data_IF_205489272222
#
_entry.id   IF_205489272222
#
_cell.length_a   1.000
_cell.length_b   1.000
_cell.length_c   1.000
_cell.angle_alpha   90.00
_cell.angle_beta   90.00
_cell.angle_gamma   90.00
#
_symmetry.space_group_name_H-M   'P 1'
#
loop_
_entity.id
_entity.type
_entity.pdbx_description
1 polymer ?
#
# COMPACT_ATOMS: atom_id res chain seq x y z
N UNK A 1 51.78 14.76 37.40
CA UNK A 1 51.18 15.16 36.20
C UNK A 1 51.01 14.13 35.30
N UNK A 2 51.52 13.18 35.30
CA UNK A 2 51.39 12.11 34.67
C UNK A 2 49.63 11.33 34.75
N UNK A 3 49.38 11.43 35.78
CA UNK A 3 47.98 10.83 36.36
C UNK A 3 46.65 11.82 35.75
N UNK A 4 46.59 13.32 35.55
CA UNK A 4 46.05 14.09 35.00
C UNK A 4 45.44 13.86 33.48
N UNK A 5 46.36 13.56 32.57
CA UNK A 5 46.32 13.24 31.47
C UNK A 5 45.71 12.18 30.95
N UNK A 6 45.59 11.04 31.79
CA UNK A 6 44.91 9.55 31.97
C UNK A 6 43.63 9.89 31.79
N UNK A 7 42.84 10.79 32.75
CA UNK A 7 41.59 10.96 33.11
C UNK A 7 40.77 11.84 32.02
N UNK A 8 41.62 12.53 30.86
CA UNK A 8 40.68 13.25 30.08
C UNK A 8 41.06 12.29 29.17
N UNK A 9 41.71 11.65 28.50
CA UNK A 9 41.66 10.82 27.37
C UNK A 9 40.54 9.66 27.19
N UNK A 10 40.32 9.13 29.06
CA UNK A 10 39.25 8.85 29.47
C UNK A 10 37.52 9.08 29.32
N UNK A 11 37.66 10.64 29.34
CA UNK A 11 36.07 10.84 29.47
C UNK A 11 35.90 11.71 28.44
N UNK A 12 36.94 11.47 26.47
CA UNK A 12 36.76 12.12 25.71
C UNK A 12 36.28 10.54 24.87
N UNK A 13 36.88 9.52 25.21
CA UNK A 13 36.19 8.23 24.42
C UNK A 13 35.11 8.00 24.47
N UNK A 14 33.75 8.40 25.68
CA UNK A 14 32.37 8.13 26.24
C UNK A 14 31.60 8.80 25.14
N UNK A 15 32.20 9.79 25.23
CA UNK A 15 31.22 10.83 24.10
C UNK A 15 30.53 10.53 22.93
N UNK A 16 31.59 9.58 21.72
CA UNK A 16 31.51 9.14 20.43
C UNK A 16 30.73 7.93 20.94
N UNK A 17 29.77 7.29 21.44
CA UNK A 17 28.83 6.31 21.31
C UNK A 17 27.80 6.71 21.28
N UNK A 18 27.05 7.86 21.67
CA UNK A 18 25.63 8.39 21.00
C UNK A 18 25.88 8.41 20.02
N UNK A 19 25.56 6.82 19.13
CA UNK A 19 25.61 7.05 17.76
C UNK A 19 23.76 7.17 17.88
N UNK A 20 23.58 8.72 17.21
CA UNK A 20 22.67 8.88 16.12
C UNK A 20 21.67 7.85 15.54
N UNK A 21 20.54 7.96 16.57
CA UNK A 21 19.44 6.90 15.67
C UNK A 21 19.23 7.77 14.55
N UNK A 22 19.82 7.25 13.20
CA UNK A 22 19.25 7.62 11.59
C UNK A 22 18.15 7.69 11.81
N UNK A 23 16.99 8.29 11.56
CA UNK A 23 15.88 8.21 10.81
C UNK A 23 15.90 6.67 9.79
N UNK A 24 15.38 5.89 9.39
CA UNK A 24 15.27 4.88 8.66
C UNK A 24 14.30 4.83 7.88
N UNK A 25 14.84 5.49 6.32
CA UNK A 25 13.77 5.85 5.13
C UNK A 25 13.44 4.00 4.57
N UNK A 26 11.77 4.20 4.46
CA UNK A 26 11.19 2.76 4.50
C UNK A 26 10.97 2.85 3.00
N UNK A 27 10.98 2.40 1.99
CA UNK A 27 10.64 2.50 0.58
C UNK A 27 9.50 1.55 0.08
N UNK A 28 8.49 2.07 -0.17
CA UNK A 28 7.67 0.98 -0.75
C UNK A 28 7.22 1.36 -1.92
N UNK A 29 6.25 0.56 -3.05
CA UNK A 29 5.33 0.63 -4.28
C UNK A 29 4.68 -0.18 -4.65
N UNK A 30 3.37 0.31 -5.27
CA UNK A 30 2.26 -0.98 -5.93
C UNK A 30 0.86 0.11 -5.42
N UNK A 31 0.15 -1.03 -5.07
CA UNK A 31 -1.39 -0.84 -5.28
C UNK A 31 -1.69 1.01 -4.88
N UNK A 32 -2.54 1.80 -5.92
CA UNK A 32 -3.15 2.99 -6.03
C UNK A 32 -4.29 2.94 -4.80
N UNK A 33 -5.12 1.80 -4.54
CA UNK A 33 -6.01 1.67 -3.60
C UNK A 33 -5.57 2.13 -2.27
N UNK A 34 -4.52 1.62 -1.52
CA UNK A 34 -4.25 1.34 -0.55
C UNK A 34 -3.56 3.20 -0.12
N UNK A 35 -2.96 3.57 -1.18
CA UNK A 35 -2.09 4.82 -1.21
C UNK A 35 -2.44 6.51 -0.39
N UNK A 36 -4.18 6.51 -0.38
CA UNK A 36 -5.00 7.60 0.25
C UNK A 36 -4.78 7.53 1.87
N UNK A 37 -5.04 6.28 2.81
CA UNK A 37 -4.89 5.96 4.00
C UNK A 37 -3.45 5.70 4.08
N UNK A 38 -2.25 5.10 2.93
CA UNK A 38 -0.83 5.10 3.46
C UNK A 38 0.05 6.21 3.37
N UNK A 39 -0.67 7.63 2.60
CA UNK A 39 -0.27 8.75 3.06
C UNK A 39 -0.36 9.01 4.28
N UNK A 40 -1.42 8.94 4.78
CA UNK A 40 -2.02 9.43 6.06
C UNK A 40 -1.08 9.04 7.10
N UNK A 41 -0.91 7.93 7.12
CA UNK A 41 -0.26 6.98 8.05
C UNK A 41 1.47 6.72 8.04
N UNK A 42 1.64 7.54 6.88
CA UNK A 42 3.09 7.57 6.43
C UNK A 42 3.45 8.99 7.76
N UNK A 43 2.65 10.34 7.07
CA UNK A 43 2.43 11.43 7.74
C UNK A 43 2.58 11.23 9.71
N UNK A 44 2.17 10.53 9.86
CA UNK A 44 1.70 10.48 11.28
C UNK A 44 2.19 9.50 12.12
N UNK A 45 3.54 8.58 11.16
CA UNK A 45 4.64 7.64 11.51
C UNK A 45 5.68 8.85 11.58
N UNK A 46 5.88 9.33 10.62
CA UNK A 46 6.88 10.50 10.58
C UNK A 46 6.90 11.57 11.92
N UNK A 47 5.85 11.58 12.26
CA UNK A 47 5.48 12.49 13.26
C UNK A 47 6.25 12.05 14.61
N UNK A 48 5.76 10.75 14.95
CA UNK A 48 6.01 10.17 15.96
C UNK A 48 7.58 9.43 16.06
N UNK A 49 7.59 9.08 15.18
CA UNK A 49 9.08 8.34 15.04
C UNK A 49 10.39 8.61 14.31
N UNK A 50 10.54 9.84 13.45
CA UNK A 50 11.22 10.68 12.63
C UNK A 50 11.69 9.48 11.62
N UNK A 51 10.99 8.59 11.65
CA UNK A 51 11.36 7.68 10.81
C UNK A 51 10.20 8.39 8.90
N UNK A 52 10.81 8.02 8.08
CA UNK A 52 9.90 8.35 6.53
C UNK A 52 9.53 6.66 6.16
N UNK A 53 8.09 7.08 5.48
CA UNK A 53 7.91 6.09 4.25
C UNK A 53 7.79 6.34 3.37
N UNK A 54 8.71 6.62 2.40
CA UNK A 54 8.71 7.08 1.01
C UNK A 54 7.59 5.86 0.17
N UNK A 55 6.29 5.86 -0.10
CA UNK A 55 5.90 5.04 -1.59
C UNK A 55 5.13 5.73 -2.74
N UNK A 56 5.28 4.83 -3.98
CA UNK A 56 5.21 5.21 -4.63
C UNK A 56 4.07 4.07 -5.62
N UNK A 57 3.34 5.20 -5.85
CA UNK A 57 1.27 4.83 -6.21
C UNK A 57 1.50 4.48 -7.81
N UNK A 58 1.99 3.31 -7.92
CA UNK A 58 1.99 2.69 -9.50
C UNK A 58 1.36 1.46 -9.87
N UNK A 59 0.53 1.20 -8.71
CA UNK A 59 -0.32 0.03 -9.30
C UNK A 59 0.44 -1.34 -8.73
N UNK A 60 -0.71 -1.82 -8.23
CA UNK A 60 -0.39 -3.56 -8.02
C UNK A 60 0.74 -4.51 -8.69
N UNK A 61 0.80 -4.58 -9.99
CA UNK A 61 1.84 -4.83 -10.94
C UNK A 61 3.19 -4.61 -10.40
N UNK A 62 3.39 -3.21 -10.85
CA UNK A 62 4.70 -2.20 -10.14
C UNK A 62 4.77 -2.86 -8.62
N UNK A 63 4.05 -2.85 -7.95
CA UNK A 63 5.00 -3.10 -6.52
C UNK A 63 4.86 -4.62 -6.63
N UNK A 64 4.68 -5.56 -6.79
CA UNK A 64 4.95 -6.97 -7.21
C UNK A 64 6.31 -7.06 -8.03
N UNK A 65 6.19 -6.46 -9.10
CA UNK A 65 8.09 -6.42 -9.75
C UNK A 65 8.84 -5.78 -8.97
N UNK A 66 8.71 -4.56 -8.15
CA UNK A 66 9.61 -4.00 -7.63
C UNK A 66 9.82 -4.98 -6.39
N UNK A 67 9.04 -5.17 -5.23
CA UNK A 67 9.67 -6.34 -4.61
C UNK A 67 10.11 -7.37 -4.70
N UNK A 68 9.36 -8.42 -5.99
CA UNK A 68 10.36 -9.35 -6.17
C UNK A 68 11.86 -9.40 -6.46
N UNK A 69 11.88 -7.93 -7.27
CA UNK A 69 13.10 -7.58 -7.40
C UNK A 69 14.24 -6.87 -5.99
N UNK A 70 13.77 -6.70 -5.30
CA UNK A 70 14.40 -6.40 -3.88
C UNK A 70 14.91 -4.52 -4.07
N UNK A 71 14.40 -3.86 -4.74
CA UNK A 71 14.16 -2.55 -4.89
C UNK A 71 13.40 -1.80 -4.09
N UNK A 72 12.46 -2.27 -3.31
CA UNK A 72 11.76 -1.81 -2.02
C UNK A 72 11.34 -2.95 -1.06
N UNK A 73 11.65 -1.85 0.14
CA UNK A 73 11.19 -2.71 1.33
C UNK A 73 9.92 -3.50 1.35
N UNK A 74 8.64 -2.98 1.09
CA UNK A 74 7.22 -3.48 0.76
C UNK A 74 6.77 -3.27 -0.41
N UNK A 75 6.35 -4.53 -1.13
CA UNK A 75 5.21 -4.01 -2.08
C UNK A 75 3.60 -4.07 -1.59
N UNK A 76 2.84 -3.28 -2.01
CA UNK A 76 0.96 -3.04 -2.29
C UNK A 76 0.62 -4.14 -2.94
N UNK A 77 -0.30 -5.07 -3.15
CA UNK A 77 -1.60 -5.31 -4.07
C UNK A 77 -2.83 -5.55 -3.85
N UNK A 78 -3.52 -5.09 -4.25
CA UNK A 78 -5.14 -5.47 -4.02
C UNK A 78 -5.18 -6.59 -4.61
N UNK A 79 -4.48 -7.84 -5.53
CA UNK A 79 -4.77 -9.22 -5.21
C UNK A 79 -3.30 -10.02 -4.55
N UNK A 80 -3.63 -11.19 -3.51
CA UNK A 80 -2.91 -12.00 -2.90
C UNK A 80 -2.47 -12.25 -4.12
N UNK A 81 -0.96 -12.56 -3.80
CA UNK A 81 0.16 -13.69 -4.61
C UNK A 81 -0.43 -14.96 -4.18
N UNK A 82 -0.09 -15.86 -4.88
CA UNK A 82 -0.20 -17.52 -4.92
C UNK A 82 0.51 -17.85 -3.94
N UNK A 83 0.42 -18.83 -2.72
CA UNK A 83 1.72 -19.67 -1.89
C UNK A 83 2.66 -19.79 -2.71
N UNK A 84 2.76 -20.24 -3.64
CA UNK A 84 3.74 -20.69 -4.62
C UNK A 84 4.81 -19.67 -4.97
N UNK A 85 4.05 -18.76 -5.56
CA UNK A 85 4.94 -17.50 -5.59
C UNK A 85 5.82 -16.41 -4.46
N UNK A 86 4.79 -17.01 -3.25
CA UNK A 86 5.59 -17.09 -1.46
C UNK A 86 6.70 -17.23 -2.01
N UNK A 87 6.57 -18.61 -1.81
CA UNK A 87 7.67 -19.55 -1.17
C UNK A 87 8.66 -19.31 -1.90
N UNK A 88 8.53 -19.87 -3.50
CA UNK A 88 9.67 -19.10 -4.68
C UNK A 88 10.55 -18.13 -4.21
N UNK A 89 9.78 -17.15 -3.73
CA UNK A 89 10.52 -15.53 -3.57
C UNK A 89 10.63 -15.44 -2.12
N UNK A 90 10.47 -16.22 -1.52
CA UNK A 90 10.78 -15.65 0.12
C UNK A 90 9.95 -14.67 0.74
N UNK A 91 8.70 -14.40 0.21
CA UNK A 91 8.09 -13.35 0.49
C UNK A 91 6.65 -13.59 1.15
N UNK A 92 6.89 -12.71 2.34
CA UNK A 92 5.23 -12.60 3.40
C UNK A 92 4.32 -11.72 2.93
N UNK A 93 2.85 -12.05 2.96
CA UNK A 93 2.15 -11.38 2.84
C UNK A 93 0.89 -11.35 3.96
N UNK A 94 0.15 -10.10 4.26
CA UNK A 94 -0.62 -9.95 5.24
C UNK A 94 -1.94 -8.89 4.16
N UNK A 95 -3.42 -8.97 5.16
CA UNK A 95 -3.94 -8.16 4.83
C UNK A 95 -3.62 -7.12 5.72
N UNK A 96 -3.91 -5.65 5.02
CA UNK A 96 -3.71 -4.15 5.59
C UNK A 96 -4.96 -3.28 5.35
N UNK A 97 -5.78 -3.06 4.43
CA UNK A 97 -7.21 -2.47 4.71
C UNK A 97 -7.94 -3.56 3.68
N UNK A 98 -9.41 -3.39 4.26
CA UNK A 98 -10.65 -3.56 3.24
C UNK A 98 -11.31 -2.43 2.92
N UNK A 99 -11.67 -2.31 1.55
CA UNK A 99 -12.38 -1.29 1.29
C UNK A 99 -13.78 -2.03 0.08
N UNK A 100 -14.55 -1.65 -0.14
CA UNK A 100 -15.72 -1.63 -1.17
C UNK A 100 -15.42 -1.68 -2.62
N UNK A 101 -15.61 -1.84 -3.66
CA UNK A 101 -15.41 -1.11 -5.26
C UNK A 101 -17.39 -1.28 -5.53
N UNK A 102 -17.85 -0.03 -5.86
CA UNK A 102 -19.22 -0.30 -6.03
C UNK A 102 -19.43 0.47 -7.13
N UNK A 103 -20.15 0.15 -8.42
CA UNK A 103 -20.59 0.41 -9.60
C UNK A 103 -21.29 1.69 -9.31
N UNK A 104 -20.76 2.75 -9.56
CA UNK A 104 -21.19 4.33 -9.88
C UNK A 104 -21.91 4.41 -11.36
N UNK A 105 -23.23 5.02 -11.31
CA UNK A 105 -23.99 5.42 -12.36
C UNK A 105 -24.47 6.57 -12.38
N UNK A 106 -24.45 7.22 -13.96
CA UNK A 106 -24.96 8.44 -13.86
C UNK A 106 -26.19 8.33 -14.71
N UNK A 107 -27.76 8.66 -14.68
CA UNK A 107 -28.55 8.29 -15.32
C UNK A 107 -29.80 9.04 -15.32
N UNK A 108 -30.23 9.47 -16.33
CA UNK A 108 -31.32 10.29 -15.87
C UNK A 108 -32.82 9.85 -15.40
N UNK A 109 -33.40 9.83 -14.69
CA UNK A 109 -34.67 9.78 -13.97
C UNK A 109 -34.10 8.20 -12.88
N UNK A 110 -32.89 8.10 -12.39
CA UNK A 110 -33.13 6.84 -11.21
C UNK A 110 -32.57 7.80 -10.12
N UNK A 111 -32.96 7.00 -9.00
CA UNK A 111 -32.53 7.57 -7.69
C UNK A 111 -31.75 6.65 -7.05
N UNK A 112 -31.05 6.86 -5.91
CA UNK A 112 -29.91 6.20 -4.96
C UNK A 112 -30.85 4.73 -4.55
N UNK A 113 -30.62 3.69 -5.12
CA UNK A 113 -31.16 2.95 -4.77
C UNK A 113 -32.17 2.03 -6.10
N UNK A 114 -32.51 2.39 -6.93
CA UNK A 114 -33.30 1.90 -8.07
C UNK A 114 -32.73 1.23 -8.87
N UNK A 115 -31.21 1.46 -9.82
CA UNK A 115 -30.64 0.21 -9.97
C UNK A 115 -30.18 -1.12 -9.05
N UNK A 116 -30.60 -1.93 -9.49
CA UNK A 116 -30.38 -3.35 -9.01
C UNK A 116 -30.01 -4.23 -9.70
N UNK A 117 -28.36 -4.55 -9.41
CA UNK A 117 -27.99 -5.25 -10.45
C UNK A 117 -27.16 -6.39 -10.07
N UNK A 118 -28.10 -8.05 -10.35
CA UNK A 118 -27.43 -9.38 -10.07
C UNK A 118 -25.70 -9.06 -10.56
N UNK A 119 -24.85 -10.01 -9.66
CA UNK A 119 -23.63 -10.42 -10.28
C UNK A 119 -23.42 -10.82 -12.06
N UNK A 120 -24.63 -11.60 -12.10
CA UNK A 120 -24.39 -12.17 -13.59
C UNK A 120 -24.82 -10.88 -14.30
N UNK A 121 -25.46 -10.17 -14.28
CA UNK A 121 -25.72 -9.57 -14.70
C UNK A 121 -24.30 -8.14 -14.99
N UNK A 122 -24.00 -7.36 -14.03
CA UNK A 122 -23.18 -6.72 -13.99
C UNK A 122 -21.99 -7.66 -14.74
N UNK A 123 -21.80 -8.90 -14.04
CA UNK A 123 -20.58 -9.34 -15.41
C UNK A 123 -20.77 -9.20 -17.03
N UNK A 124 -22.37 -9.94 -17.32
CA UNK A 124 -22.48 -9.27 -18.88
C UNK A 124 -22.54 -8.00 -19.47
N UNK A 125 -22.62 -6.84 -18.74
CA UNK A 125 -22.02 -5.45 -18.65
C UNK A 125 -21.11 -5.42 -19.03
N UNK A 126 -20.03 -5.44 -18.31
CA UNK A 126 -18.17 -5.27 -18.17
C UNK A 126 -18.04 -6.48 -19.49
N UNK A 127 -18.27 -7.38 -19.89
CA UNK A 127 -18.27 -8.48 -20.77
C UNK A 127 -18.39 -8.04 -22.21
N UNK A 128 -19.61 -7.12 -22.09
CA UNK A 128 -20.29 -6.43 -23.52
C UNK A 128 -21.06 -7.11 -24.39
N UNK A 129 -22.41 -8.15 -23.23
CA UNK A 129 -23.07 -8.83 -24.08
C UNK A 129 -24.45 -8.17 -23.74
N UNK A 130 -23.98 -7.39 -22.82
CA UNK A 130 -25.56 -6.09 -22.35
C UNK A 130 -24.66 -4.92 -22.52
N UNK A 131 -25.74 -4.35 -24.10
CA UNK A 131 -24.96 -3.21 -24.85
C UNK A 131 -25.83 -1.81 -24.29
N UNK A 132 -27.40 -1.96 -24.07
CA UNK A 132 -28.27 -0.90 -23.86
C UNK A 132 -28.35 -1.05 -22.45
N UNK A 133 -29.39 -0.19 -21.41
CA UNK A 133 -29.67 0.61 -19.97
C UNK A 133 -30.86 -0.39 -20.35
N UNK A 134 -31.56 -0.36 -21.46
CA UNK A 134 -33.47 -0.91 -21.74
C UNK A 134 -33.08 -2.00 -21.96
N UNK A 135 -31.98 -2.86 -21.39
CA UNK A 135 -31.95 -4.71 -22.28
C UNK A 135 -33.14 -5.15 -20.49
N UNK A 136 -33.42 -6.29 -21.10
CA UNK A 136 -34.63 -6.58 -20.23
C UNK A 136 -33.78 -7.39 -18.58
N UNK A 137 -32.46 -7.96 -18.97
CA UNK A 137 -31.93 -7.96 -18.31
C UNK A 137 -31.67 -6.90 -16.99
N UNK A 138 -31.85 -5.83 -17.12
CA UNK A 138 -31.54 -4.52 -16.47
C UNK A 138 -33.27 -4.43 -15.83
N UNK A 139 -33.91 -4.23 -17.11
CA UNK A 139 -34.90 -3.10 -17.06
C UNK A 139 -36.24 -3.91 -16.08
N UNK A 140 -36.22 -5.56 -15.94
CA UNK A 140 -37.44 -6.30 -14.97
C UNK A 140 -36.69 -6.52 -13.52
#
# INVERSE_FOLDING_TARGET
MRHALSALAATAALTVAAGAAQATDITGAGSSFVYPVLAKWSGAFKEKTSNQVNYQSIGSGGGIAQIKAATVDFGASDKPLEAKDLTDTGLGQFPVVIGGIVPVVNIEGLQPGDLKLSGPVLADIFLGKVQKWNDKAIAD
#
